data_IF_425135753413
#
_entry.id   IF_425135753413
#
_cell.length_a   1.000
_cell.length_b   1.000
_cell.length_c   1.000
_cell.angle_alpha   90.00
_cell.angle_beta   90.00
_cell.angle_gamma   90.00
#
_symmetry.space_group_name_H-M   'P 1'
#
loop_
_entity.id
_entity.type
_entity.pdbx_description
1 polymer ?
#
# COMPACT_ATOMS: atom_id res chain seq x y z
N UNK A 1 31.99 -21.47 4.96
CA UNK A 1 31.29 -20.54 4.89
C UNK A 1 29.94 -20.35 4.21
N UNK A 2 29.13 -21.24 5.23
CA UNK A 2 28.24 -20.84 4.88
C UNK A 2 27.09 -19.86 5.51
N UNK A 3 27.51 -19.14 6.37
CA UNK A 3 26.91 -17.92 6.88
C UNK A 3 26.29 -16.92 6.07
N UNK A 4 26.63 -16.69 4.80
CA UNK A 4 25.58 -15.85 3.69
C UNK A 4 24.02 -16.88 3.43
N UNK A 5 24.61 -18.35 3.05
CA UNK A 5 23.61 -19.10 2.87
C UNK A 5 22.26 -19.17 3.49
N UNK A 6 22.74 -18.93 4.76
CA UNK A 6 21.63 -19.38 6.09
C UNK A 6 20.71 -17.82 5.93
N UNK A 7 21.61 -16.68 6.12
CA UNK A 7 21.24 -15.48 5.89
C UNK A 7 19.85 -15.05 4.48
N UNK A 8 20.80 -15.57 3.64
CA UNK A 8 19.54 -15.64 1.98
C UNK A 8 18.49 -16.78 2.24
N UNK A 9 18.69 -18.15 2.99
CA UNK A 9 17.82 -18.66 3.42
C UNK A 9 16.44 -18.17 4.42
N UNK A 10 17.12 -16.94 5.76
CA UNK A 10 16.32 -17.03 6.39
C UNK A 10 15.58 -15.66 5.58
N UNK A 11 15.83 -15.15 4.74
CA UNK A 11 15.53 -13.83 4.28
C UNK A 11 13.81 -14.36 2.82
N UNK A 12 14.26 -15.54 2.52
CA UNK A 12 14.04 -15.90 1.56
C UNK A 12 12.77 -16.36 2.11
N UNK A 13 12.77 -17.28 3.53
CA UNK A 13 10.92 -17.04 4.21
C UNK A 13 9.84 -16.14 4.24
N UNK A 14 10.73 -15.12 4.87
CA UNK A 14 9.68 -13.90 4.84
C UNK A 14 10.50 -12.61 3.58
N UNK A 15 10.63 -12.84 2.38
CA UNK A 15 10.79 -11.85 1.15
C UNK A 15 9.38 -11.64 0.94
N UNK A 16 9.13 -10.31 0.50
CA UNK A 16 8.08 -9.75 -0.15
C UNK A 16 8.13 -9.84 -1.31
N UNK A 17 7.18 -10.92 -1.78
CA UNK A 17 6.63 -11.56 -3.17
C UNK A 17 6.24 -10.03 -4.02
N UNK A 18 6.71 -9.47 -4.48
CA UNK A 18 6.35 -7.78 -5.27
C UNK A 18 6.63 -7.82 -6.32
N UNK A 19 5.95 -7.98 -7.29
CA UNK A 19 6.51 -7.55 -9.04
C UNK A 19 6.14 -6.28 -9.04
N UNK A 20 7.43 -5.89 -8.53
CA UNK A 20 6.89 -3.90 -9.01
C UNK A 20 8.21 -3.79 -10.16
N UNK A 21 7.71 -3.28 -11.03
CA UNK A 21 8.15 -2.42 -12.29
C UNK A 21 9.50 -1.46 -11.70
N UNK A 22 9.66 -1.03 -10.79
CA UNK A 22 10.73 0.07 -10.39
C UNK A 22 11.44 -0.70 -9.42
N UNK A 23 12.80 -1.03 -9.69
CA UNK A 23 14.08 -1.54 -9.11
C UNK A 23 13.82 -0.96 -7.74
N UNK A 24 14.17 0.04 -7.48
CA UNK A 24 14.41 1.13 -6.54
C UNK A 24 13.43 0.51 -5.13
N UNK A 25 11.74 0.41 -5.32
CA UNK A 25 11.14 -0.21 -4.61
C UNK A 25 11.71 -1.53 -4.21
N UNK A 26 12.09 -2.48 -5.36
CA UNK A 26 13.04 -3.72 -4.57
C UNK A 26 13.82 -3.75 -3.67
N UNK A 27 14.49 -2.63 -3.99
CA UNK A 27 16.01 -2.81 -2.81
C UNK A 27 15.82 -1.77 -1.40
N UNK A 28 14.73 -1.32 -0.92
CA UNK A 28 13.75 -0.38 -0.28
C UNK A 28 13.49 -1.93 0.32
N UNK A 29 12.49 -2.51 0.10
CA UNK A 29 11.90 -3.61 0.80
C UNK A 29 13.29 -4.21 1.18
N UNK A 30 13.83 -5.25 0.47
CA UNK A 30 15.05 -5.98 0.97
C UNK A 30 15.92 -5.66 1.74
N UNK A 31 16.04 -4.02 1.74
CA UNK A 31 17.12 -3.66 3.02
C UNK A 31 16.10 -3.52 4.42
N UNK A 32 14.57 -3.04 4.33
CA UNK A 32 13.78 -3.26 5.54
C UNK A 32 13.64 -4.90 5.97
N UNK A 33 13.91 -5.72 5.58
CA UNK A 33 14.07 -7.39 5.79
C UNK A 33 15.02 -7.76 6.36
N UNK A 34 15.88 -6.76 5.75
CA UNK A 34 17.14 -7.53 6.62
C UNK A 34 17.17 -6.69 7.58
N UNK A 35 17.19 -5.22 7.76
CA UNK A 35 16.92 -4.76 9.06
C UNK A 35 16.33 -5.10 9.92
N UNK A 36 14.76 -6.07 9.66
CA UNK A 36 13.93 -6.36 10.48
C UNK A 36 14.88 -7.98 10.83
N UNK A 37 15.21 -8.55 10.31
CA UNK A 37 16.03 -9.73 10.66
C UNK A 37 17.20 -9.84 11.40
N UNK A 38 18.50 -8.74 11.37
CA UNK A 38 19.17 -8.14 12.17
C UNK A 38 18.65 -7.82 13.60
N UNK A 39 17.57 -6.89 13.41
CA UNK A 39 16.70 -6.60 14.91
C UNK A 39 16.25 -7.83 15.64
N UNK A 40 16.37 -9.19 14.97
CA UNK A 40 15.66 -10.68 15.38
C UNK A 40 17.11 -10.93 15.99
N UNK A 41 17.62 -11.24 15.18
CA UNK A 41 19.14 -11.53 16.01
C UNK A 41 19.45 -10.61 16.92
N UNK A 42 19.78 -9.27 17.30
CA UNK A 42 20.01 -8.64 18.27
C UNK A 42 18.96 -9.08 19.31
N UNK A 43 17.84 -9.19 19.35
CA UNK A 43 16.86 -9.58 20.26
C UNK A 43 16.76 -10.40 20.72
N UNK A 44 17.42 -12.11 20.16
CA UNK A 44 17.73 -13.32 20.85
C UNK A 44 18.70 -13.02 21.35
N UNK A 45 20.00 -12.37 21.00
CA UNK A 45 21.15 -11.76 22.10
C UNK A 45 20.80 -11.47 23.06
N UNK A 46 19.89 -10.37 23.31
CA UNK A 46 19.86 -9.96 24.38
C UNK A 46 18.82 -10.83 25.58
N UNK A 47 18.48 -11.88 25.22
CA UNK A 47 17.12 -12.68 26.06
C UNK A 47 16.56 -13.41 25.50
N UNK A 48 16.02 -12.53 24.33
CA UNK A 48 14.72 -12.71 23.86
C UNK A 48 14.18 -14.52 23.09
N UNK A 49 13.25 -14.82 23.94
CA UNK A 49 12.76 -16.38 23.25
C UNK A 49 11.86 -16.20 22.52
N UNK A 50 10.43 -15.03 21.89
CA UNK A 50 9.88 -15.43 21.56
C UNK A 50 10.62 -15.43 19.76
N UNK A 51 9.35 -16.48 18.97
CA UNK A 51 9.74 -16.97 17.74
C UNK A 51 9.83 -15.83 16.59
N UNK A 52 10.55 -15.49 15.59
CA UNK A 52 10.50 -14.72 14.85
C UNK A 52 9.29 -14.25 14.30
N UNK A 53 8.22 -14.80 14.02
CA UNK A 53 6.78 -14.37 13.45
C UNK A 53 6.55 -13.47 14.36
N UNK A 54 6.21 -14.16 15.96
CA UNK A 54 6.21 -13.57 16.93
C UNK A 54 6.57 -12.39 17.22
N UNK A 55 8.00 -12.10 16.63
CA UNK A 55 8.72 -10.57 17.28
C UNK A 55 8.16 -9.93 15.75
N UNK A 56 8.10 -10.39 14.76
CA UNK A 56 7.42 -9.87 13.62
C UNK A 56 6.13 -8.58 13.66
N UNK A 57 5.32 -9.82 14.27
CA UNK A 57 4.12 -9.32 14.30
C UNK A 57 3.73 -7.72 15.33
N UNK A 58 4.24 -7.82 16.34
CA UNK A 58 4.98 -7.08 17.36
C UNK A 58 5.32 -5.73 16.97
N UNK A 59 6.63 -6.25 15.99
CA UNK A 59 6.60 -4.52 15.05
C UNK A 59 6.20 -4.04 14.23
N UNK A 60 5.29 -4.67 13.72
CA UNK A 60 3.71 -4.31 12.95
C UNK A 60 2.56 -3.61 13.48
N UNK A 61 2.39 -4.03 15.40
CA UNK A 61 1.76 -3.89 16.19
C UNK A 61 2.04 -2.61 15.99
N UNK A 62 3.09 -2.16 17.10
CA UNK A 62 3.84 -1.04 17.45
C UNK A 62 3.60 0.02 15.91
N UNK A 63 4.01 -0.46 15.08
CA UNK A 63 4.35 0.39 13.64
C UNK A 63 2.96 1.25 13.35
N UNK A 64 2.00 -0.32 13.50
CA UNK A 64 0.65 0.76 13.23
C UNK A 64 -0.35 1.20 14.44
N UNK A 65 0.07 1.04 15.46
CA UNK A 65 -0.32 1.94 16.82
C UNK A 65 0.39 2.98 17.16
N UNK A 66 1.58 2.94 16.98
CA UNK A 66 2.44 4.70 16.73
C UNK A 66 1.42 5.79 16.05
N UNK A 67 0.60 6.17 16.59
CA UNK A 67 -0.45 7.70 16.81
C UNK A 67 0.54 8.69 16.29
N UNK A 68 1.98 8.92 16.54
CA UNK A 68 2.81 9.95 16.11
C UNK A 68 3.20 9.62 14.45
N UNK A 69 1.96 9.72 13.67
CA UNK A 69 2.16 9.99 12.30
C UNK A 69 2.70 11.87 12.52
N UNK A 70 3.46 12.26 12.30
CA UNK A 70 3.42 13.60 12.45
C UNK A 70 2.65 13.81 10.32
N UNK A 71 1.26 14.27 10.74
CA UNK A 71 1.06 14.81 9.27
C UNK A 71 2.23 14.82 7.97
N UNK A 72 2.87 13.79 6.97
CA UNK A 72 3.23 14.04 6.10
C UNK A 72 2.37 15.11 4.93
N UNK A 73 2.53 16.13 4.76
CA UNK A 73 1.95 16.98 4.00
C UNK A 73 1.97 16.34 2.72
N UNK A 74 0.69 15.42 2.30
CA UNK A 74 0.55 14.70 1.58
C UNK A 74 0.93 15.96 0.03
N UNK A 75 1.46 15.76 -0.69
CA UNK A 75 1.70 16.74 -2.31
C UNK A 75 0.41 16.50 -2.65
N UNK A 76 -0.13 18.16 -2.45
CA UNK A 76 -1.82 18.45 -3.11
C UNK A 76 -1.46 18.12 -4.05
N UNK A 77 -2.34 16.79 -4.60
CA UNK A 77 -2.32 15.90 -5.65
C UNK A 77 -2.66 17.33 -6.96
N UNK A 78 -1.80 17.61 -7.49
CA UNK A 78 -1.96 18.44 -8.97
C UNK A 78 -3.52 17.48 -10.01
N UNK A 79 -4.26 17.13 -9.42
CA UNK A 79 -5.30 16.94 -10.10
C UNK A 79 -6.17 18.17 -9.91
N UNK A 80 -6.16 19.20 -10.99
CA UNK A 80 -7.78 19.84 -10.99
C UNK A 80 -9.23 19.41 -10.33
N UNK A 81 -8.97 19.59 -9.04
CA UNK A 81 -10.32 19.48 -8.17
C UNK A 81 -11.98 20.63 -9.11
N UNK A 82 -12.09 19.82 -10.09
CA UNK A 82 -13.52 19.89 -9.99
C UNK A 82 -13.94 19.96 -8.56
N UNK A 83 -14.90 20.84 -7.53
CA UNK A 83 -15.72 20.16 -6.33
C UNK A 83 -16.83 19.43 -7.26
N UNK A 84 -16.87 17.84 -7.09
CA UNK A 84 -17.94 16.53 -7.57
C UNK A 84 -18.52 17.08 -5.78
N UNK A 85 -19.75 18.27 -5.96
CA UNK A 85 -20.80 18.17 -4.77
C UNK A 85 -20.74 16.44 -4.38
N UNK A 86 -21.02 16.53 -2.81
CA UNK A 86 -20.67 14.91 -2.43
C UNK A 86 -21.91 14.57 -2.04
N UNK A 87 -22.95 15.73 -2.71
CA UNK A 87 -24.46 15.31 -2.71
C UNK A 87 -24.81 13.75 -2.91
N UNK A 88 -23.50 13.74 -3.84
CA UNK A 88 -24.14 12.32 -4.96
C UNK A 88 -23.69 11.13 -4.61
N UNK A 89 -23.39 11.29 -3.14
CA UNK A 89 -23.20 10.13 -1.92
C UNK A 89 -23.89 9.69 -0.74
N UNK A 90 -25.35 10.79 -1.13
CA UNK A 90 -26.07 10.60 0.21
C UNK A 90 -27.64 10.70 -0.68
N UNK A 91 -28.22 9.41 -1.38
CA UNK A 91 -29.18 9.36 -1.94
C UNK A 91 -29.52 7.90 -2.42
N UNK A 92 -30.80 7.55 -2.65
CA UNK A 92 -30.90 6.22 -3.33
C UNK A 92 -30.78 6.44 -5.18
N UNK A 93 -29.74 6.39 -5.69
CA UNK A 93 -29.51 6.46 -7.06
C UNK A 93 -30.72 5.76 -8.22
N UNK A 94 -31.32 6.26 -9.02
CA UNK A 94 -31.57 6.00 -10.18
C UNK A 94 -31.08 5.50 -11.09
N UNK A 95 -31.09 4.52 -12.48
CA UNK A 95 -30.64 4.98 -13.50
C UNK A 95 -31.59 5.64 -14.44
N UNK A 96 -30.68 6.99 -14.81
CA UNK A 96 -31.63 7.68 -15.91
C UNK A 96 -30.57 7.62 -17.08
N UNK A 97 -31.77 7.76 -18.06
CA UNK A 97 -31.25 7.57 -19.72
C UNK A 97 -30.63 9.09 -20.26
N UNK A 98 -29.61 9.41 -20.44
CA UNK A 98 -28.45 9.96 -21.31
C UNK A 98 -29.51 10.29 -22.52
N UNK A 99 -30.27 11.72 -22.37
CA UNK A 99 -30.25 12.25 -24.02
C UNK A 99 -29.45 12.35 -25.00
N UNK A 100 -30.23 12.29 -26.15
CA UNK A 100 -29.38 12.27 -27.21
C UNK A 100 -28.89 13.65 -27.90
N UNK A 101 -27.17 13.42 -28.16
CA UNK A 101 -26.43 14.88 -28.28
C UNK A 101 -26.37 14.80 -29.86
N UNK A 102 -26.23 16.15 -30.33
CA UNK A 102 -26.65 16.55 -32.21
C UNK A 102 -25.47 15.47 -32.54
N UNK A 103 -24.19 14.91 -31.47
CA UNK A 103 -23.15 14.24 -32.10
C UNK A 103 -23.49 12.94 -32.33
N UNK A 104 -24.43 11.99 -31.51
CA UNK A 104 -24.53 10.74 -30.45
C UNK A 104 -26.13 10.40 -30.21
N UNK A 105 -26.52 9.71 -31.05
CA UNK A 105 -27.72 9.22 -30.87
C UNK A 105 -28.00 8.37 -29.25
N UNK A 106 -26.85 7.84 -28.70
CA UNK A 106 -27.01 6.62 -27.66
C UNK A 106 -25.75 7.34 -26.97
N UNK A 107 -25.46 8.48 -26.48
CA UNK A 107 -24.25 9.41 -25.24
C UNK A 107 -24.39 8.24 -23.94
N UNK A 108 -23.14 7.45 -24.40
CA UNK A 108 -22.75 7.22 -22.68
C UNK A 108 -21.77 8.23 -21.96
N UNK A 109 -22.19 7.87 -20.33
CA UNK A 109 -21.36 9.35 -19.81
C UNK A 109 -20.15 7.90 -19.42
N UNK A 110 -19.47 8.33 -18.73
CA UNK A 110 -18.33 7.62 -17.83
C UNK A 110 -18.90 8.22 -16.52
N UNK A 111 -19.24 7.65 -15.99
CA UNK A 111 -19.49 8.13 -14.11
C UNK A 111 -17.87 7.74 -13.75
N UNK A 112 -17.91 9.83 -13.17
CA UNK A 112 -16.75 10.07 -12.81
C UNK A 112 -16.49 9.40 -11.65
N UNK A 113 -16.51 8.47 -11.07
CA UNK A 113 -16.07 7.62 -10.19
C UNK A 113 -15.73 6.60 -10.65
N UNK A 114 -16.27 5.47 -11.25
CA UNK A 114 -15.84 4.11 -12.46
C UNK A 114 -14.59 4.65 -13.53
N UNK A 115 -14.98 5.74 -14.03
CA UNK A 115 -14.16 6.81 -14.51
C UNK A 115 -12.40 6.45 -14.01
N UNK A 116 -12.64 7.05 -12.67
CA UNK A 116 -11.39 7.09 -12.16
C UNK A 116 -10.93 5.84 -11.38
N UNK A 117 -11.62 4.43 -11.74
CA UNK A 117 -11.65 2.98 -11.23
C UNK A 117 -11.28 2.04 -12.73
N UNK A 118 -11.22 2.75 -13.80
CA UNK A 118 -11.02 1.74 -14.91
C UNK A 118 -9.92 2.50 -15.92
N UNK A 119 -8.60 1.82 -15.47
CA UNK A 119 -7.16 1.79 -16.53
C UNK A 119 -7.14 0.50 -17.07
#
# INVERSE_FOLDING_TARGET
MCGIDRIDQLLSYYSPLWKSLKWDRKIILQHLDIAVSNSYILYTKVGGKQPQNWFRNEIIRSLISSRERKDTPVPSNYFIYHKSDVSRMEGQHYMDTIPATSTKATPTRQCAVCNSHQI
#
